data_IF_778069701724
#
_entry.id   IF_778069701724
#
_cell.length_a   1.000
_cell.length_b   1.000
_cell.length_c   1.000
_cell.angle_alpha   90.00
_cell.angle_beta   90.00
_cell.angle_gamma   90.00
#
_symmetry.space_group_name_H-M   'P 1'
#
loop_
_entity.id
_entity.type
_entity.pdbx_description
1 polymer ?
#
# COMPACT_ATOMS: atom_id res chain seq x y z
N UNK A 1 13.48 9.47 31.22
CA UNK A 1 12.78 7.68 30.55
C UNK A 1 13.15 8.08 29.15
N UNK A 2 13.62 7.69 28.52
CA UNK A 2 14.59 7.90 26.97
C UNK A 2 13.08 7.47 25.72
N UNK A 3 12.74 8.63 24.73
CA UNK A 3 11.71 7.73 24.21
C UNK A 3 12.42 6.51 23.50
N UNK A 4 10.72 6.29 22.91
CA UNK A 4 11.45 4.55 21.98
C UNK A 4 11.98 5.02 20.49
N UNK A 5 12.34 5.98 20.30
CA UNK A 5 13.13 6.65 19.19
C UNK A 5 14.53 6.43 19.48
N UNK A 6 14.70 6.25 21.12
CA UNK A 6 15.92 6.62 21.27
C UNK A 6 16.85 5.34 21.28
N UNK A 7 16.57 3.98 20.73
CA UNK A 7 17.35 2.81 20.79
C UNK A 7 17.15 1.86 19.52
N UNK A 8 17.70 2.63 18.45
CA UNK A 8 18.00 2.08 17.17
C UNK A 8 19.40 0.78 17.55
N UNK A 9 18.68 -0.29 16.81
CA UNK A 9 19.67 -1.46 16.90
C UNK A 9 21.13 -1.08 16.45
N UNK A 10 22.28 -1.13 16.54
CA UNK A 10 23.29 -0.54 15.72
C UNK A 10 23.25 -1.31 14.17
N UNK A 11 22.46 -2.49 13.87
CA UNK A 11 21.43 -2.95 12.70
C UNK A 11 20.95 -1.73 11.67
N UNK A 12 20.21 -0.90 12.86
CA UNK A 12 19.15 -0.11 11.92
C UNK A 12 19.89 0.74 10.53
N UNK A 13 19.52 0.70 9.28
CA UNK A 13 19.91 1.19 8.47
C UNK A 13 18.64 1.85 7.86
N UNK A 14 18.89 3.18 7.99
CA UNK A 14 17.88 4.17 6.79
C UNK A 14 18.07 3.72 5.39
N UNK A 15 16.87 3.41 5.07
CA UNK A 15 16.79 3.09 3.12
C UNK A 15 16.76 4.21 2.68
N UNK A 16 16.40 4.03 1.00
CA UNK A 16 17.10 5.13 0.50
C UNK A 16 15.62 6.11 0.20
N UNK A 17 14.48 5.76 1.06
CA UNK A 17 13.32 6.69 1.07
C UNK A 17 13.11 7.17 2.04
N UNK A 18 14.72 6.74 3.21
CA UNK A 18 14.76 7.89 4.23
C UNK A 18 14.45 7.14 5.59
N UNK A 19 14.17 5.79 5.81
CA UNK A 19 13.01 5.04 6.59
C UNK A 19 14.09 4.39 7.52
N UNK A 20 13.57 4.59 8.70
CA UNK A 20 14.57 3.79 9.60
C UNK A 20 14.39 3.06 10.31
N UNK A 21 14.41 1.91 10.11
CA UNK A 21 13.54 0.88 10.86
C UNK A 21 15.12 -0.60 10.92
N UNK A 22 14.67 -0.97 12.57
CA UNK A 22 15.96 -1.80 12.75
C UNK A 22 15.92 -3.26 12.44
N UNK A 23 15.59 -3.30 11.49
CA UNK A 23 15.53 -4.89 10.40
C UNK A 23 16.57 -4.29 8.69
N UNK A 24 17.19 -5.57 8.89
CA UNK A 24 17.67 -5.44 7.23
C UNK A 24 16.90 -5.19 6.44
N UNK A 25 17.20 -4.47 5.11
CA UNK A 25 16.48 -4.38 4.20
C UNK A 25 15.94 -5.54 2.89
N UNK A 26 16.77 -6.47 3.15
CA UNK A 26 16.76 -7.56 2.63
C UNK A 26 15.84 -8.75 3.87
N UNK A 27 15.47 -8.17 4.88
CA UNK A 27 14.14 -8.97 5.36
C UNK A 27 13.03 -8.75 4.58
N UNK A 28 12.31 -9.91 4.51
CA UNK A 28 10.84 -9.91 3.77
C UNK A 28 9.53 -8.93 4.13
N UNK A 29 9.91 -8.90 5.47
CA UNK A 29 9.04 -7.78 5.80
C UNK A 29 9.13 -6.58 5.46
N UNK A 30 10.72 -6.36 5.06
CA UNK A 30 10.95 -4.94 4.64
C UNK A 30 11.02 -4.81 3.01
N UNK A 31 10.68 -6.12 2.06
CA UNK A 31 10.47 -6.20 0.54
C UNK A 31 9.57 -4.70 0.26
N UNK A 32 9.73 -3.42 -0.02
CA UNK A 32 9.14 -2.98 -0.88
C UNK A 32 8.55 -3.19 -2.40
N UNK A 33 7.24 -3.15 -2.35
CA UNK A 33 7.25 -3.88 -3.68
C UNK A 33 7.92 -2.54 -5.16
N UNK A 34 8.06 -1.98 -4.60
CA UNK A 34 8.50 -0.33 -4.96
C UNK A 34 9.98 -0.91 -6.01
N UNK A 35 10.90 -2.02 -5.33
CA UNK A 35 12.38 -2.22 -5.91
C UNK A 35 12.24 -3.47 -6.99
N UNK A 36 11.10 -4.07 -7.80
CA UNK A 36 11.11 -4.68 -8.74
C UNK A 36 9.50 -4.70 -9.40
N UNK A 37 9.44 -5.19 -10.42
CA UNK A 37 8.20 -5.70 -11.05
C UNK A 37 6.67 -5.37 -10.97
N UNK A 38 6.50 -4.87 -10.29
CA UNK A 38 5.07 -4.07 -9.17
C UNK A 38 4.50 -2.86 -9.40
N UNK A 39 3.97 -2.73 -11.08
CA UNK A 39 3.82 -1.16 -11.46
C UNK A 39 1.94 -0.88 -9.76
N UNK A 40 2.77 0.47 -9.67
CA UNK A 40 1.90 0.82 -8.33
C UNK A 40 0.52 1.45 -8.66
N UNK A 41 -0.14 1.04 -9.78
CA UNK A 41 -1.42 1.34 -11.06
C UNK A 41 -1.42 2.01 -12.11
N UNK A 42 -2.52 2.26 -12.72
CA UNK A 42 -2.74 2.70 -14.17
C UNK A 42 -1.94 4.01 -13.79
N UNK A 43 -1.47 4.52 -15.51
CA UNK A 43 -0.70 5.92 -15.39
C UNK A 43 -2.28 6.83 -15.57
N UNK A 44 -1.92 8.34 -15.30
CA UNK A 44 -2.77 9.55 -15.37
C UNK A 44 -3.55 9.40 -16.99
N UNK A 45 -4.35 8.88 -17.40
CA UNK A 45 -5.45 8.76 -18.17
C UNK A 45 -5.81 7.29 -18.80
N UNK A 46 -5.20 6.46 -18.26
CA UNK A 46 -5.23 4.85 -18.47
C UNK A 46 -6.54 4.46 -17.51
N UNK A 47 -7.32 3.63 -18.29
CA UNK A 47 -8.19 2.94 -17.90
C UNK A 47 -7.65 2.12 -16.40
N UNK A 48 -8.66 2.25 -15.62
CA UNK A 48 -8.55 1.38 -14.09
C UNK A 48 -8.75 -0.26 -14.45
N UNK A 49 -7.81 -1.17 -14.37
CA UNK A 49 -8.66 -2.72 -14.33
C UNK A 49 -10.38 -3.42 -14.09
N UNK A 50 -10.45 -3.61 -14.72
CA UNK A 50 -12.10 -4.01 -14.73
C UNK A 50 -12.19 -4.89 -13.14
N UNK A 51 -12.89 -4.65 -12.13
CA UNK A 51 -12.74 -5.59 -11.11
C UNK A 51 -14.75 -5.13 -10.26
N UNK A 52 -14.94 -6.85 -10.05
CA UNK A 52 -16.38 -6.71 -9.59
C UNK A 52 -15.90 -7.50 -7.87
N UNK A 53 -16.44 -6.17 -6.95
CA UNK A 53 -16.16 -6.98 -5.53
C UNK A 53 -17.41 -6.33 -4.65
N UNK A 54 -17.57 -7.56 -3.44
CA UNK A 54 -19.48 -7.26 -2.68
C UNK A 54 -18.79 -5.97 -1.92
N UNK A 55 -19.57 -4.98 -1.57
CA UNK A 55 -20.04 -4.27 -0.89
C UNK A 55 -20.08 -4.88 0.41
N UNK A 56 -20.52 -3.51 1.86
CA UNK A 56 -20.34 -4.16 3.19
C UNK A 56 -21.69 -4.67 2.93
N UNK A 57 -22.86 -4.63 2.42
CA UNK A 57 -24.24 -5.44 2.47
C UNK A 57 -24.09 -6.26 2.32
N UNK A 58 -22.74 -6.92 1.12
CA UNK A 58 -22.88 -7.82 0.61
C UNK A 58 -22.84 -7.84 -0.99
N UNK A 59 -23.75 -6.48 -1.89
CA UNK A 59 -23.86 -6.31 -3.00
C UNK A 59 -22.66 -6.63 -3.95
N UNK A 60 -22.68 -7.21 -5.05
CA UNK A 60 -21.83 -7.11 -5.99
C UNK A 60 -22.06 -6.19 -6.66
N UNK A 61 -20.97 -5.01 -6.68
CA UNK A 61 -20.28 -3.44 -7.45
C UNK A 61 -19.35 -4.01 -8.27
N UNK A 62 -19.61 -3.90 -9.83
CA UNK A 62 -18.90 -3.55 -11.14
C UNK A 62 -18.67 -2.12 -11.38
N UNK A 63 -17.62 -2.10 -10.50
CA UNK A 63 -16.60 -0.48 -10.54
C UNK A 63 -16.83 0.46 -11.91
N UNK A 64 -16.88 -0.34 -13.07
CA UNK A 64 -17.35 0.53 -14.30
C UNK A 64 -18.73 0.60 -14.37
N UNK A 65 -19.43 -0.26 -14.53
CA UNK A 65 -21.14 -0.62 -14.91
C UNK A 65 -21.86 0.78 -13.70
N UNK A 66 -21.37 0.41 -12.33
CA UNK A 66 -21.84 1.17 -11.35
C UNK A 66 -21.64 2.41 -11.06
N UNK A 67 -20.23 2.95 -11.11
CA UNK A 67 -19.85 4.42 -11.45
C UNK A 67 -20.36 5.23 -12.50
N UNK A 68 -20.92 4.68 -13.54
CA UNK A 68 -21.65 4.94 -15.17
C UNK A 68 -20.16 6.30 -15.22
N UNK A 69 -21.31 7.46 -15.10
CA UNK A 69 -20.22 8.92 -15.82
C UNK A 69 -19.50 9.70 -14.90
N UNK A 70 -20.17 8.93 -13.41
CA UNK A 70 -19.63 9.65 -12.10
C UNK A 70 -17.84 9.58 -11.65
N UNK A 71 -17.54 10.80 -11.66
CA UNK A 71 -16.28 10.68 -10.68
C UNK A 71 -16.02 9.91 -9.41
N UNK A 72 -15.05 8.88 -9.38
CA UNK A 72 -14.73 8.07 -8.29
C UNK A 72 -13.52 8.20 -7.78
N UNK A 73 -13.28 7.30 -6.55
CA UNK A 73 -12.26 7.43 -6.18
C UNK A 73 -12.12 6.22 -5.32
N UNK A 74 -11.02 5.33 -5.71
CA UNK A 74 -10.78 3.97 -4.96
C UNK A 74 -9.32 4.02 -4.06
N UNK A 75 -9.74 3.37 -3.17
CA UNK A 75 -9.05 3.30 -2.16
C UNK A 75 -8.61 1.74 -1.51
N UNK A 76 -7.27 1.77 -1.44
CA UNK A 76 -6.43 0.05 -1.14
C UNK A 76 -6.17 0.37 -0.02
N UNK A 77 -6.84 -0.18 1.31
CA UNK A 77 -6.44 -0.22 2.37
C UNK A 77 -6.77 -1.69 3.25
N UNK A 78 -5.74 -1.81 4.10
CA UNK A 78 -5.84 -2.92 5.08
C UNK A 78 -5.93 -2.33 6.56
N UNK A 79 -6.19 -3.56 7.26
CA UNK A 79 -6.41 -3.66 8.44
C UNK A 79 -5.13 -3.58 9.29
N UNK A 80 -4.70 -3.14 10.18
CA UNK A 80 -3.31 -3.36 10.60
C UNK A 80 -3.63 -3.22 12.47
N UNK A 81 -3.29 -4.30 12.83
CA UNK A 81 -2.88 -4.39 14.49
C UNK A 81 -1.53 -4.08 14.83
N UNK A 82 -1.46 -3.46 15.64
CA UNK A 82 0.03 -2.74 16.32
C UNK A 82 0.29 -3.45 17.82
#
# INVERSE_FOLDING_TARGET
>A
MKGAHENQSPEARQDDLGITVPVPTSHPGRRYPAEHEFPTGPAVGERLPEFELPNQDGELIDFHADRGDAKAVVVFYRSAVW
#
